data_IF_618939105906
#
_entry.id   IF_618939105906
#
_cell.length_a   1.000
_cell.length_b   1.000
_cell.length_c   1.000
_cell.angle_alpha   90.00
_cell.angle_beta   90.00
_cell.angle_gamma   90.00
#
_symmetry.space_group_name_H-M   'P 1'
#
loop_
_entity.id
_entity.type
_entity.pdbx_description
1 polymer ?
#
# COMPACT_ATOMS: atom_id res chain seq x y z
N UNK A 1 -11.94 -39.18 -47.95
CA UNK A 1 -13.18 -38.16 -48.38
C UNK A 1 -13.00 -37.36 -46.40
N UNK A 2 -13.20 -36.31 -46.69
CA UNK A 2 -12.75 -35.19 -45.65
C UNK A 2 -12.54 -35.27 -44.24
N UNK A 3 -11.61 -34.60 -44.15
CA UNK A 3 -11.71 -33.48 -43.98
C UNK A 3 -12.07 -32.91 -42.18
N UNK A 4 -11.65 -32.18 -41.44
CA UNK A 4 -11.49 -30.85 -40.70
C UNK A 4 -10.90 -30.74 -39.62
N UNK A 5 -9.77 -29.66 -39.48
CA UNK A 5 -9.05 -29.89 -38.24
C UNK A 5 -9.82 -28.84 -37.61
N UNK A 6 -9.67 -28.43 -35.91
CA UNK A 6 -10.08 -26.96 -35.71
C UNK A 6 -9.29 -27.04 -34.34
N UNK A 7 -7.97 -25.79 -34.79
CA UNK A 7 -7.01 -25.16 -34.12
C UNK A 7 -7.63 -24.56 -32.89
N UNK A 8 -7.47 -25.46 -31.85
CA UNK A 8 -7.51 -24.44 -30.43
C UNK A 8 -6.67 -23.14 -30.08
N UNK A 9 -6.96 -21.83 -30.73
CA UNK A 9 -6.51 -20.21 -30.41
C UNK A 9 -6.57 -20.28 -29.01
N UNK A 10 -5.47 -19.84 -28.16
CA UNK A 10 -6.24 -19.09 -26.69
C UNK A 10 -6.91 -17.80 -27.01
N UNK A 11 -7.91 -18.12 -26.66
CA UNK A 11 -8.04 -15.72 -26.87
C UNK A 11 -7.47 -14.99 -25.62
N UNK A 12 -6.95 -14.44 -26.85
CA UNK A 12 -6.06 -13.34 -26.04
C UNK A 12 -7.10 -12.23 -25.44
N UNK A 13 -7.37 -12.40 -23.71
CA UNK A 13 -7.89 -11.31 -23.49
C UNK A 13 -6.83 -10.07 -23.52
N UNK A 14 -7.18 -9.18 -24.89
CA UNK A 14 -6.16 -7.46 -24.78
C UNK A 14 -7.63 -6.76 -23.82
N UNK A 15 -6.90 -6.93 -22.51
CA UNK A 15 -7.68 -5.47 -22.31
C UNK A 15 -7.18 -4.59 -22.66
N UNK A 16 -7.62 -3.61 -23.23
CA UNK A 16 -7.89 -2.29 -23.62
C UNK A 16 -7.74 -1.17 -22.17
N UNK A 17 -6.42 -1.38 -22.02
CA UNK A 17 -6.49 0.18 -21.01
C UNK A 17 -6.74 1.26 -21.62
N UNK A 18 -7.90 1.93 -21.07
CA UNK A 18 -7.82 3.55 -21.54
C UNK A 18 -7.19 4.19 -20.58
N UNK A 19 -5.74 4.86 -20.95
CA UNK A 19 -5.52 5.79 -19.66
C UNK A 19 -5.72 7.18 -20.48
N UNK A 20 -7.43 7.25 -19.46
CA UNK A 20 -7.45 8.93 -19.25
C UNK A 20 -6.69 9.78 -18.03
N UNK A 21 -5.75 10.03 -19.39
CA UNK A 21 -4.82 10.97 -18.47
C UNK A 21 -5.50 12.22 -19.67
N UNK A 22 -5.91 12.92 -18.90
CA UNK A 22 -6.26 14.58 -19.28
C UNK A 22 -5.52 15.78 -18.14
N UNK A 23 -4.69 16.16 -19.04
CA UNK A 23 -4.66 17.88 -19.03
C UNK A 23 -5.53 18.54 -19.52
N UNK A 24 -5.65 19.91 -18.74
CA UNK A 24 -6.37 20.42 -19.06
C UNK A 24 -6.32 22.22 -19.63
N UNK A 25 -6.62 22.64 -21.09
CA UNK A 25 -6.41 23.82 -21.32
C UNK A 25 -8.10 24.57 -21.91
N UNK A 26 -8.53 25.40 -21.70
CA UNK A 26 -9.21 26.50 -22.26
C UNK A 26 -10.26 26.47 -22.96
N UNK A 27 -11.27 27.41 -21.95
CA UNK A 27 -12.13 28.44 -22.34
C UNK A 27 -13.56 27.90 -23.44
N UNK A 28 -14.99 28.42 -23.14
CA UNK A 28 -15.37 29.72 -23.15
C UNK A 28 -16.62 29.56 -22.26
N UNK A 29 -17.00 30.39 -22.20
CA UNK A 29 -18.48 31.16 -21.76
C UNK A 29 -19.68 30.71 -21.62
N UNK A 30 -20.62 30.28 -21.65
CA UNK A 30 -22.26 30.71 -22.04
C UNK A 30 -23.37 30.67 -21.18
N UNK A 31 -24.11 31.90 -21.34
CA UNK A 31 -24.61 32.61 -19.86
C UNK A 31 -25.85 31.61 -19.38
N UNK A 32 -25.89 32.32 -17.91
CA UNK A 32 -27.24 32.28 -16.94
C UNK A 32 -28.59 32.57 -17.86
N UNK A 33 -29.01 31.95 -17.30
CA UNK A 33 -30.80 32.73 -16.76
C UNK A 33 -31.32 31.74 -15.60
N UNK A 34 -32.16 32.60 -15.11
CA UNK A 34 -32.10 32.51 -13.48
C UNK A 34 -33.59 31.81 -13.09
N UNK A 35 -33.68 30.43 -12.18
CA UNK A 35 -34.41 29.58 -12.00
C UNK A 35 -34.51 29.32 -10.36
N UNK A 36 -34.63 30.12 -9.78
CA UNK A 36 -35.22 30.00 -8.04
C UNK A 36 -36.49 29.36 -8.37
N UNK A 37 -36.60 27.64 -8.21
CA UNK A 37 -37.60 27.03 -7.64
C UNK A 37 -36.61 25.32 -7.70
N UNK A 38 -35.88 25.50 -6.51
CA UNK A 38 -35.53 23.69 -5.94
C UNK A 38 -36.48 23.06 -4.84
N UNK A 39 -37.76 21.89 -5.22
CA UNK A 39 -38.09 21.63 -4.21
C UNK A 39 -39.31 20.74 -4.82
N UNK A 40 -39.41 20.44 -6.14
CA UNK A 40 -40.20 19.82 -6.52
C UNK A 40 -39.75 18.12 -6.46
N UNK A 41 -40.69 17.20 -6.33
CA UNK A 41 -40.54 15.89 -7.07
C UNK A 41 -40.41 15.75 -8.51
N UNK A 42 -38.76 15.68 -8.95
CA UNK A 42 -38.90 15.43 -10.44
C UNK A 42 -39.63 14.00 -10.59
N UNK A 43 -39.97 14.03 -11.60
CA UNK A 43 -40.32 12.45 -11.49
C UNK A 43 -39.41 12.33 -13.13
N UNK A 44 -38.91 11.46 -12.72
CA UNK A 44 -37.71 11.34 -13.44
C UNK A 44 -38.00 10.19 -14.38
N UNK A 45 -38.35 9.64 -15.94
CA UNK A 45 -37.97 8.52 -16.56
C UNK A 45 -36.81 7.60 -16.34
N UNK A 46 -35.82 8.17 -15.82
CA UNK A 46 -34.97 7.70 -15.51
C UNK A 46 -34.34 7.95 -14.26
N UNK A 47 -33.90 6.72 -13.36
CA UNK A 47 -33.19 6.79 -11.97
C UNK A 47 -32.05 6.31 -12.27
N UNK A 48 -30.50 6.78 -11.35
CA UNK A 48 -29.35 6.37 -11.34
C UNK A 48 -28.65 6.50 -9.91
N UNK A 49 -28.66 5.05 -9.58
CA UNK A 49 -28.05 4.74 -8.30
C UNK A 49 -26.46 4.47 -8.54
N UNK A 50 -25.82 4.72 -7.21
CA UNK A 50 -24.78 4.72 -7.31
C UNK A 50 -23.70 3.17 -6.60
N UNK A 51 -23.61 2.10 -7.42
CA UNK A 51 -23.54 1.06 -6.78
C UNK A 51 -22.05 0.47 -6.32
N UNK A 52 -21.34 1.05 -6.82
CA UNK A 52 -19.88 0.25 -6.42
C UNK A 52 -19.21 2.13 -6.33
N UNK A 53 -18.29 1.89 -5.64
CA UNK A 53 -18.44 2.11 -4.18
C UNK A 53 -20.53 2.13 -3.90
N UNK A 54 -20.59 1.46 -2.96
CA UNK A 54 -22.51 1.61 -2.73
C UNK A 54 -22.71 2.41 -1.71
N UNK A 55 -23.60 3.56 -2.48
CA UNK A 55 -23.76 4.70 -1.69
C UNK A 55 -24.90 4.22 -0.39
N UNK A 56 -25.04 5.38 0.59
CA UNK A 56 -26.24 5.54 1.40
C UNK A 56 -27.42 4.65 0.88
N UNK A 57 -28.05 5.44 0.13
CA UNK A 57 -29.38 5.27 -0.75
C UNK A 57 -29.45 3.93 -1.45
N UNK A 58 -28.30 2.85 -1.75
CA UNK A 58 -28.39 2.13 -2.21
C UNK A 58 -28.09 1.12 -1.05
N UNK A 59 -27.16 1.10 0.01
CA UNK A 59 -27.58 0.39 1.04
C UNK A 59 -28.58 0.61 1.99
N UNK A 60 -29.36 1.41 2.23
CA UNK A 60 -30.97 1.19 2.17
C UNK A 60 -31.60 0.42 1.62
N UNK A 61 -31.73 0.63 0.24
CA UNK A 61 -32.53 -0.21 -0.34
C UNK A 61 -31.76 -1.75 -0.35
N UNK A 62 -30.89 -1.90 -0.18
CA UNK A 62 -29.84 -3.63 0.38
C UNK A 62 -30.75 -3.99 1.83
N UNK A 63 -30.68 -3.24 2.76
CA UNK A 63 -31.43 -3.60 3.67
C UNK A 63 -30.44 -3.57 4.70
N UNK A 64 -29.02 -2.66 4.19
CA UNK A 64 -28.04 -2.81 5.03
C UNK A 64 -27.66 -1.99 6.06
N UNK A 65 -28.50 -0.81 5.58
CA UNK A 65 -28.51 0.37 6.37
C UNK A 65 -30.16 0.52 7.14
N UNK A 66 -29.92 0.67 8.17
CA UNK A 66 -31.25 0.74 9.23
C UNK A 66 -31.76 2.12 9.23
N UNK A 67 -32.93 2.46 9.63
CA UNK A 67 -34.05 3.83 9.80
C UNK A 67 -33.90 4.65 8.75
N UNK A 68 -34.03 3.57 7.07
CA UNK A 68 -34.09 4.20 5.59
C UNK A 68 -35.51 4.48 5.38
N UNK A 69 -36.92 4.60 6.78
CA UNK A 69 -38.19 4.92 6.32
C UNK A 69 -38.59 5.62 5.22
N UNK A 70 -37.81 6.38 4.89
CA UNK A 70 -37.61 7.69 3.52
C UNK A 70 -38.21 6.83 2.15
N UNK A 71 -37.50 5.64 2.28
CA UNK A 71 -37.81 5.19 0.81
C UNK A 71 -39.09 3.78 0.78
N UNK A 72 -39.91 3.73 2.06
CA UNK A 72 -41.05 3.29 2.03
C UNK A 72 -42.13 4.48 1.97
N UNK A 73 -41.85 5.27 1.38
CA UNK A 73 -42.92 6.22 1.27
C UNK A 73 -42.79 6.92 -0.25
N UNK A 74 -42.81 5.86 -1.70
CA UNK A 74 -42.76 6.30 -2.83
C UNK A 74 -41.35 7.21 -3.52
N UNK A 75 -40.20 7.06 -3.11
CA UNK A 75 -39.20 7.96 -3.03
C UNK A 75 -38.20 6.15 -3.81
N UNK A 76 -37.12 7.32 -4.58
CA UNK A 76 -36.99 6.01 -5.52
C UNK A 76 -35.35 6.32 -5.12
N UNK A 77 -34.59 4.97 -4.87
CA UNK A 77 -33.18 5.43 -3.82
C UNK A 77 -32.12 6.36 -5.40
N UNK A 78 -32.58 5.66 -6.41
CA UNK A 78 -31.93 6.64 -7.94
C UNK A 78 -32.37 7.92 -7.99
N UNK A 79 -33.69 8.46 -7.55
CA UNK A 79 -34.09 9.72 -7.68
C UNK A 79 -33.84 10.96 -6.81
N UNK A 80 -32.54 11.27 -6.14
CA UNK A 80 -31.74 11.99 -5.90
C UNK A 80 -30.71 13.28 -6.35
N UNK A 81 -31.87 14.39 -6.77
CA UNK A 81 -31.33 15.01 -7.82
C UNK A 81 -30.79 16.42 -7.21
N UNK A 82 -29.96 17.24 -7.72
CA UNK A 82 -29.93 18.49 -6.92
C UNK A 82 -29.04 19.25 -8.55
N UNK A 83 -28.27 20.52 -8.22
CA UNK A 83 -27.57 21.02 -8.90
C UNK A 83 -26.66 20.53 -9.97
N UNK A 84 -26.41 20.60 -11.31
CA UNK A 84 -24.78 20.34 -11.86
C UNK A 84 -24.11 21.01 -11.86
N UNK A 85 -23.63 22.07 -10.98
CA UNK A 85 -22.66 22.70 -10.28
C UNK A 85 -22.59 22.46 -8.73
N UNK A 86 -22.07 21.59 -8.40
CA UNK A 86 -21.53 20.89 -6.95
C UNK A 86 -20.86 21.91 -6.42
N UNK A 87 -19.81 22.51 -6.73
CA UNK A 87 -18.66 23.23 -6.18
C UNK A 87 -19.96 24.74 -5.73
N UNK A 88 -20.41 25.42 -6.74
CA UNK A 88 -20.97 26.52 -7.02
C UNK A 88 -22.22 26.93 -6.70
N UNK A 89 -22.97 25.91 -6.91
CA UNK A 89 -24.39 25.88 -7.00
C UNK A 89 -25.02 25.00 -6.07
N UNK A 90 -24.01 23.67 -5.59
CA UNK A 90 -24.49 22.73 -4.96
C UNK A 90 -25.24 22.64 -3.65
N UNK A 91 -25.99 21.64 -2.98
CA UNK A 91 -26.50 21.95 -1.81
C UNK A 91 -25.67 22.46 -0.36
N UNK A 92 -26.23 22.56 0.97
CA UNK A 92 -25.70 23.76 1.69
C UNK A 92 -24.56 22.22 2.12
N UNK A 93 -24.03 22.82 3.25
CA UNK A 93 -23.26 21.73 4.06
C UNK A 93 -24.65 21.15 5.17
N UNK A 94 -23.63 19.65 5.05
CA UNK A 94 -25.32 19.12 5.65
C UNK A 94 -26.29 18.52 4.68
N UNK A 95 -26.64 18.93 4.26
CA UNK A 95 -27.26 18.73 3.33
C UNK A 95 -27.20 17.98 1.89
N UNK A 96 -26.15 17.59 1.74
CA UNK A 96 -25.22 17.22 0.33
C UNK A 96 -25.70 15.95 0.29
N UNK A 97 -26.11 14.75 1.52
CA UNK A 97 -26.20 13.51 1.02
C UNK A 97 -27.84 13.28 0.51
N UNK A 98 -28.69 14.66 0.53
CA UNK A 98 -30.37 14.48 0.19
C UNK A 98 -30.43 15.65 -1.38
N UNK A 99 -28.59 15.78 -1.56
CA UNK A 99 -29.15 16.75 -2.44
C UNK A 99 -29.96 18.20 -2.15
N UNK A 100 -30.04 18.91 -1.05
CA UNK A 100 -31.19 19.64 -0.81
C UNK A 100 -32.44 19.47 -0.97
N UNK A 101 -32.83 18.38 -0.97
CA UNK A 101 -34.10 17.99 -1.21
C UNK A 101 -34.77 17.21 0.22
N UNK A 102 -35.89 17.91 1.20
CA UNK A 102 -36.13 17.60 2.88
C UNK A 102 -36.82 16.24 2.48
N UNK A 103 -37.44 15.73 1.54
CA UNK A 103 -37.78 14.26 1.08
C UNK A 103 -36.57 13.08 1.39
N UNK A 104 -35.28 13.72 0.98
CA UNK A 104 -34.26 12.38 1.79
C UNK A 104 -33.06 13.21 2.66
N UNK A 105 -33.75 14.05 3.76
CA UNK A 105 -33.11 14.66 4.86
C UNK A 105 -32.28 13.11 5.80
N UNK A 106 -33.05 12.12 6.00
CA UNK A 106 -32.53 11.01 6.45
C UNK A 106 -30.93 10.94 5.65
N UNK A 107 -30.96 10.82 5.05
CA UNK A 107 -29.57 10.50 4.23
C UNK A 107 -28.56 11.75 5.37
N UNK A 108 -28.39 12.74 5.39
CA UNK A 108 -27.29 13.61 6.18
C UNK A 108 -26.87 13.32 7.16
N UNK A 109 -28.02 12.43 8.03
CA UNK A 109 -27.24 12.25 9.50
C UNK A 109 -26.27 11.92 9.71
N UNK A 110 -25.12 11.82 10.69
CA UNK A 110 -24.01 11.69 10.95
C UNK A 110 -24.29 10.84 12.01
N UNK A 111 -22.88 10.16 12.70
CA UNK A 111 -22.34 9.57 13.78
C UNK A 111 -21.48 8.21 13.27
N UNK A 112 -20.95 8.00 14.26
CA UNK A 112 -19.84 6.70 14.01
C UNK A 112 -20.90 5.71 13.84
N UNK A 113 -20.59 4.93 12.71
CA UNK A 113 -21.31 3.23 12.36
C UNK A 113 -23.27 3.92 12.43
N UNK A 114 -23.55 5.05 11.50
CA UNK A 114 -24.70 5.36 11.20
C UNK A 114 -24.71 5.10 10.16
N UNK A 115 -23.99 4.66 9.24
CA UNK A 115 -23.97 4.21 8.10
C UNK A 115 -22.84 3.71 7.00
N UNK A 116 -23.39 1.98 7.11
CA UNK A 116 -22.10 1.17 6.13
C UNK A 116 -21.55 1.79 5.52
N UNK A 117 -19.92 1.24 5.17
CA UNK A 117 -18.91 1.42 5.08
C UNK A 117 -19.11 0.45 4.05
N UNK A 118 -18.92 1.13 2.46
CA UNK A 118 -18.61 0.52 1.23
C UNK A 118 -17.24 0.44 1.02
N UNK A 119 -16.47 -0.96 0.52
CA UNK A 119 -15.06 -0.73 0.15
C UNK A 119 -14.92 -0.12 -0.94
N UNK A 120 -14.29 0.69 -1.32
CA UNK A 120 -13.41 1.79 -1.86
C UNK A 120 -12.21 0.82 -2.48
N UNK A 121 -12.38 0.10 -3.40
CA UNK A 121 -11.25 -0.78 -4.09
C UNK A 121 -10.46 -0.13 -4.72
N UNK A 122 -9.56 0.17 -4.12
CA UNK A 122 -8.26 1.29 -4.73
C UNK A 122 -6.65 -0.16 -5.18
N UNK A 123 -6.55 0.66 -6.57
CA UNK A 123 -5.25 -0.76 -7.52
C UNK A 123 -4.29 0.70 -7.42
N UNK A 124 -3.06 0.33 -7.41
CA UNK A 124 -1.92 1.27 -7.55
C UNK A 124 -2.22 1.02 -9.54
N UNK A 125 -2.48 2.52 -9.63
CA UNK A 125 -2.39 2.46 -11.78
C UNK A 125 -0.75 3.17 -11.78
N UNK A 126 0.14 4.10 -11.25
CA UNK A 126 1.10 4.58 -11.68
C UNK A 126 1.89 5.20 -10.33
N UNK A 127 3.28 5.72 -10.64
CA UNK A 127 3.91 6.06 -9.43
C UNK A 127 2.97 7.29 -8.51
N UNK A 128 1.78 8.07 -9.26
CA UNK A 128 0.97 9.11 -9.23
C UNK A 128 -0.20 8.98 -8.71
N UNK A 129 -0.79 7.78 -9.44
CA UNK A 129 -2.28 7.54 -9.07
C UNK A 129 -2.09 6.32 -8.37
N UNK A 130 -3.90 5.74 -8.18
CA UNK A 130 -4.45 4.63 -7.83
C UNK A 130 -5.55 4.55 -8.84
N UNK A 131 -6.31 3.84 -9.17
CA UNK A 131 -7.20 3.38 -10.11
C UNK A 131 -8.37 3.01 -8.79
N UNK A 132 -9.50 3.67 -9.19
CA UNK A 132 -10.60 2.69 -8.16
C UNK A 132 -11.83 2.60 -9.53
N UNK A 133 -12.75 1.34 -9.30
CA UNK A 133 -13.91 1.67 -10.44
C UNK A 133 -15.12 2.09 -9.43
N UNK A 134 -15.54 3.03 -10.23
CA UNK A 134 -16.73 3.14 -9.89
C UNK A 134 -18.05 2.69 -10.97
N UNK A 135 -19.16 2.96 -10.23
CA UNK A 135 -20.25 2.07 -10.98
C UNK A 135 -21.72 2.40 -10.64
N UNK A 136 -22.20 3.25 -11.60
CA UNK A 136 -23.73 3.65 -11.44
C UNK A 136 -24.73 2.30 -12.22
N UNK A 137 -25.87 2.42 -11.86
CA UNK A 137 -27.04 1.74 -12.59
C UNK A 137 -28.01 2.27 -12.30
N UNK A 138 -28.98 1.83 -13.57
CA UNK A 138 -30.00 2.67 -14.51
C UNK A 138 -31.30 1.73 -13.93
N UNK A 139 -32.19 2.39 -13.76
CA UNK A 139 -33.41 1.60 -13.57
C UNK A 139 -34.38 1.34 -14.93
N UNK A 140 -33.73 1.93 -15.84
CA UNK A 140 -34.18 1.47 -17.23
C UNK A 140 -33.52 0.73 -18.33
N UNK A 141 -34.19 0.51 -19.27
CA UNK A 141 -33.16 -0.43 -20.59
C UNK A 141 -33.01 0.92 -21.29
N UNK A 142 -33.54 1.78 -21.10
CA UNK A 142 -33.33 3.21 -22.32
C UNK A 142 -31.64 3.56 -22.42
N UNK A 143 -31.29 3.52 -23.59
CA UNK A 143 -30.13 4.25 -23.74
C UNK A 143 -29.89 5.86 -23.04
N UNK A 144 -29.04 5.92 -22.42
CA UNK A 144 -28.70 7.05 -21.07
C UNK A 144 -27.55 7.44 -22.03
N UNK A 145 -27.59 8.53 -22.16
CA UNK A 145 -26.25 10.07 -23.05
C UNK A 145 -26.11 10.48 -21.44
N UNK A 146 -24.49 10.38 -20.91
CA UNK A 146 -23.89 10.49 -19.77
C UNK A 146 -23.08 11.87 -20.46
N UNK A 147 -23.51 13.04 -19.73
CA UNK A 147 -22.71 14.57 -19.83
C UNK A 147 -21.97 14.62 -19.21
N UNK A 148 -21.91 14.85 -18.08
CA UNK A 148 -20.94 14.58 -17.06
C UNK A 148 -20.93 14.17 -15.72
N UNK A 149 -19.33 13.53 -15.36
CA UNK A 149 -19.65 12.96 -13.60
C UNK A 149 -18.35 13.15 -12.83
N UNK A 150 -18.74 14.08 -12.19
CA UNK A 150 -17.67 14.35 -11.14
C UNK A 150 -17.70 13.32 -9.73
N UNK A 151 -16.39 12.60 -9.02
CA UNK A 151 -16.37 12.33 -8.12
C UNK A 151 -15.36 13.30 -7.05
N UNK A 152 -15.95 13.39 -6.19
CA UNK A 152 -15.21 14.24 -4.82
C UNK A 152 -15.33 13.29 -3.76
N UNK A 153 -13.86 13.26 -3.16
CA UNK A 153 -13.40 12.13 -1.60
C UNK A 153 -13.12 13.05 -0.51
N UNK A 154 -13.20 12.76 0.59
CA UNK A 154 -12.82 13.70 1.49
C UNK A 154 -11.48 13.86 1.93
N UNK A 155 -10.78 14.38 2.54
CA UNK A 155 -9.61 14.83 2.79
C UNK A 155 -9.43 14.10 4.40
N UNK A 156 -8.16 14.00 4.12
CA UNK A 156 -7.97 13.32 5.61
C UNK A 156 -7.94 14.13 7.24
N UNK A 157 -8.60 15.19 7.11
CA UNK A 157 -9.65 16.01 8.10
C UNK A 157 -11.00 15.34 8.40
N UNK A 158 -11.58 14.69 7.18
CA UNK A 158 -12.83 14.31 7.60
C UNK A 158 -13.25 13.46 8.75
N UNK A 159 -13.97 13.52 9.70
CA UNK A 159 -14.94 12.57 10.76
C UNK A 159 -16.30 12.31 10.46
N UNK A 160 -16.23 11.39 11.16
CA UNK A 160 -17.85 10.61 10.78
C UNK A 160 -18.83 10.96 11.92
N UNK A 161 -18.70 11.86 13.12
CA UNK A 161 -19.60 12.98 13.99
C UNK A 161 -19.46 14.20 13.40
N UNK A 162 -18.96 14.85 12.48
CA UNK A 162 -19.36 15.98 12.10
C UNK A 162 -20.58 15.85 10.28
N UNK A 163 -21.57 17.11 10.23
CA UNK A 163 -22.02 16.93 8.73
C UNK A 163 -21.40 17.02 7.82
N UNK A 164 -21.28 16.46 6.77
CA UNK A 164 -20.48 16.65 5.68
C UNK A 164 -20.40 18.27 5.08
N UNK A 165 -19.24 18.33 4.78
CA UNK A 165 -18.90 20.10 4.43
C UNK A 165 -18.38 19.90 3.18
N UNK A 166 -18.15 21.17 1.98
CA UNK A 166 -18.01 21.00 0.45
C UNK A 166 -16.70 21.18 1.02
N UNK A 167 -16.36 21.96 1.96
CA UNK A 167 -14.56 22.40 2.61
C UNK A 167 -14.02 21.39 2.64
N UNK A 168 -14.24 20.03 2.88
CA UNK A 168 -13.94 18.74 3.26
C UNK A 168 -13.79 18.02 2.01
N UNK A 169 -14.50 18.08 0.65
CA UNK A 169 -14.50 17.63 0.05
C UNK A 169 -13.43 17.74 -1.18
N UNK A 170 -12.84 17.28 -1.73
CA UNK A 170 -11.70 16.71 -3.11
C UNK A 170 -12.59 16.93 -3.81
N UNK A 171 -12.09 17.28 -5.30
CA UNK A 171 -12.24 16.40 -6.74
C UNK A 171 -11.57 15.26 -6.85
N UNK A 172 -11.47 14.13 -7.04
CA UNK A 172 -10.60 13.08 -7.39
C UNK A 172 -10.79 12.97 -9.02
N UNK A 173 -11.86 13.25 -9.38
CA UNK A 173 -11.64 12.68 -11.12
C UNK A 173 -13.11 13.28 -11.48
N UNK A 174 -13.36 13.67 -12.62
CA UNK A 174 -14.30 13.92 -13.40
C UNK A 174 -14.60 13.65 -14.59
N UNK A 175 -15.58 13.47 -15.30
CA UNK A 175 -15.66 13.21 -16.96
C UNK A 175 -16.30 14.43 -17.15
N UNK A 176 -16.12 14.36 -18.44
CA UNK A 176 -17.19 15.92 -19.31
C UNK A 176 -17.19 14.92 -20.56
N UNK A 177 -18.43 14.89 -21.36
CA UNK A 177 -18.48 14.57 -22.73
C UNK A 177 -17.52 15.54 -23.51
N UNK A 178 -16.58 15.09 -24.18
CA UNK A 178 -16.00 16.16 -25.15
C UNK A 178 -16.28 15.35 -26.78
N UNK A 179 -16.07 13.94 -26.72
CA UNK A 179 -16.93 13.73 -28.33
C UNK A 179 -17.42 12.08 -27.99
N UNK A 180 -16.63 11.51 -27.17
CA UNK A 180 -16.74 10.22 -26.82
C UNK A 180 -18.24 9.34 -26.26
N UNK A 181 -18.65 8.54 -26.52
CA UNK A 181 -20.41 7.93 -25.73
C UNK A 181 -19.71 6.87 -24.95
N UNK A 182 -20.07 7.41 -23.68
CA UNK A 182 -19.78 6.53 -22.53
C UNK A 182 -20.80 5.67 -22.66
N UNK A 183 -20.36 4.01 -22.90
CA UNK A 183 -21.34 2.75 -22.95
C UNK A 183 -22.20 2.40 -21.87
N UNK A 184 -23.14 2.33 -21.39
CA UNK A 184 -23.83 1.77 -20.56
C UNK A 184 -24.21 -0.05 -21.12
N UNK A 185 -23.65 -0.77 -20.23
CA UNK A 185 -23.59 -2.18 -20.64
C UNK A 185 -24.50 -2.36 -19.36
N UNK A 186 -25.65 -3.42 -19.80
CA UNK A 186 -26.61 -4.14 -19.06
C UNK A 186 -26.86 -3.37 -17.99
N UNK A 187 -27.24 -1.83 -18.32
CA UNK A 187 -28.14 -0.93 -17.04
C UNK A 187 -27.16 -0.05 -16.17
N UNK A 188 -25.51 -0.66 -16.65
CA UNK A 188 -24.21 -0.29 -15.62
C UNK A 188 -23.92 0.47 -16.59
N UNK A 189 -23.28 1.69 -15.81
CA UNK A 189 -21.67 2.50 -16.38
C UNK A 189 -20.99 1.93 -15.41
N UNK A 190 -19.54 1.52 -16.01
CA UNK A 190 -18.45 1.43 -15.59
C UNK A 190 -17.14 2.60 -15.63
N UNK A 191 -16.79 3.05 -14.60
CA UNK A 191 -15.44 3.75 -15.38
C UNK A 191 -14.20 3.60 -14.55
N UNK A 192 -13.20 3.79 -14.56
CA UNK A 192 -12.07 4.37 -13.38
C UNK A 192 -12.03 5.90 -13.70
N UNK A 193 -11.68 5.88 -11.91
CA UNK A 193 -11.33 7.10 -11.31
C UNK A 193 -10.21 6.94 -10.90
N UNK A 194 -9.33 7.49 -11.80
CA UNK A 194 -7.50 8.01 -11.39
C UNK A 194 -7.61 8.51 -9.74
N UNK A 195 -6.99 8.38 -8.53
CA UNK A 195 -6.70 9.06 -7.65
C UNK A 195 -5.73 9.56 -7.14
N UNK A 196 -5.31 10.46 -6.84
CA UNK A 196 -4.22 11.14 -6.74
C UNK A 196 -3.13 10.61 -5.70
N UNK A 197 -1.76 10.11 -5.24
CA UNK A 197 -1.39 9.06 -4.49
C UNK A 197 -0.88 10.15 -3.00
N UNK A 198 -1.10 11.19 -3.02
CA UNK A 198 -1.32 12.54 -1.98
C UNK A 198 -2.66 12.12 -1.27
N UNK A 199 -3.95 12.54 -1.98
CA UNK A 199 -5.28 12.28 -1.50
C UNK A 199 -5.38 11.07 -1.13
N UNK A 200 -4.96 9.53 -1.64
CA UNK A 200 -4.77 8.57 -0.88
C UNK A 200 -4.56 8.10 -0.03
N UNK A 201 -3.14 9.24 0.34
CA UNK A 201 -1.99 9.02 1.40
C UNK A 201 -2.76 9.63 2.75
N UNK A 202 -3.36 10.94 2.31
CA UNK A 202 -3.93 11.56 3.63
C UNK A 202 -5.43 11.02 4.06
N UNK A 203 -5.72 10.41 3.75
CA UNK A 203 -6.99 9.35 4.03
C UNK A 203 -6.82 8.74 4.38
N UNK A 204 -5.34 7.39 4.02
CA UNK A 204 -5.03 5.94 4.99
C UNK A 204 -4.27 6.46 6.42
N UNK A 205 -3.18 7.81 6.63
CA UNK A 205 -2.70 7.92 7.39
C UNK A 205 -3.42 8.76 8.20
N UNK A 206 -4.08 9.65 7.94
CA UNK A 206 -5.20 10.66 9.02
C UNK A 206 -6.30 10.52 9.35
N UNK A 207 -6.75 9.69 8.60
CA UNK A 207 -8.38 9.24 8.72
C UNK A 207 -8.38 7.54 8.95
N UNK A 208 -7.52 6.91 8.97
CA UNK A 208 -7.25 5.29 8.68
C UNK A 208 -8.28 4.95 8.32
N UNK A 209 -8.09 5.40 6.71
CA UNK A 209 -8.53 4.95 5.59
C UNK A 209 -10.27 4.87 5.48
N UNK A 210 -10.85 5.73 6.34
CA UNK A 210 -12.35 6.19 6.69
C UNK A 210 -12.44 7.43 5.42
N UNK A 211 -13.16 7.73 5.13
CA UNK A 211 -13.86 9.11 4.32
C UNK A 211 -15.49 8.71 4.16
N UNK A 212 -15.58 9.96 3.02
CA UNK A 212 -17.08 9.90 2.61
C UNK A 212 -17.11 10.39 1.08
N UNK A 213 -17.36 9.57 -0.07
CA UNK A 213 -17.16 9.56 -1.64
C UNK A 213 -19.09 10.12 -1.91
N UNK A 214 -18.70 11.55 -2.47
CA UNK A 214 -19.65 11.92 -3.08
C UNK A 214 -19.53 12.13 -5.08
N UNK A 215 -20.59 10.89 -5.21
CA UNK A 215 -20.35 11.06 -7.18
C UNK A 215 -21.58 11.89 -7.48
N UNK A 216 -21.65 12.86 -8.39
CA UNK A 216 -22.33 13.30 -9.47
C UNK A 216 -22.61 12.75 -10.70
N UNK A 217 -23.76 13.01 -11.18
CA UNK A 217 -24.00 12.54 -12.42
C UNK A 217 -24.95 13.20 -13.49
N UNK A 218 -24.27 13.60 -14.29
CA UNK A 218 -25.47 14.40 -15.11
C UNK A 218 -25.65 13.77 -16.61
N UNK A 219 -26.77 13.43 -16.99
CA UNK A 219 -27.65 13.33 -18.22
C UNK A 219 -27.26 13.75 -18.91
N UNK A 220 -27.20 13.98 -20.74
CA UNK A 220 -27.41 14.89 -21.44
C UNK A 220 -28.96 15.02 -21.78
N UNK A 221 -28.96 16.38 -21.63
CA UNK A 221 -30.09 17.48 -21.95
C UNK A 221 -30.92 17.40 -20.91
N UNK A 222 -30.78 17.23 -19.49
CA UNK A 222 -31.09 17.04 -18.05
C UNK A 222 -30.12 18.38 -17.06
N UNK A 223 -31.20 19.34 -17.09
CA UNK A 223 -30.44 20.48 -16.14
C UNK A 223 -30.25 20.23 -14.53
N UNK A 224 -29.92 18.87 -14.38
CA UNK A 224 -29.77 18.09 -12.87
C UNK A 224 -28.95 17.27 -12.39
N UNK A 225 -28.13 17.21 -11.74
CA UNK A 225 -27.59 15.91 -11.91
C UNK A 225 -27.98 14.85 -10.53
N UNK A 226 -27.69 13.79 -10.79
CA UNK A 226 -27.79 12.59 -9.73
C UNK A 226 -26.61 12.80 -8.30
N UNK A 227 -27.26 12.85 -7.26
CA UNK A 227 -26.35 13.14 -6.30
C UNK A 227 -26.17 11.38 -5.52
N UNK A 228 -24.91 10.84 -5.22
CA UNK A 228 -25.01 9.62 -4.46
C UNK A 228 -23.40 9.44 -3.37
N UNK A 229 -24.09 9.66 -2.29
CA UNK A 229 -23.23 9.14 -1.08
C UNK A 229 -22.68 8.44 -0.44
N UNK A 230 -21.21 8.09 -0.52
CA UNK A 230 -20.79 6.77 -0.01
C UNK A 230 -20.19 7.12 1.10
N UNK A 231 -20.51 6.54 2.60
CA UNK A 231 -19.02 5.93 3.44
C UNK A 231 -18.36 5.13 2.92
N UNK A 232 -16.87 5.30 2.55
CA UNK A 232 -15.77 4.47 2.61
C UNK A 232 -14.82 4.16 3.79
N UNK A 233 -14.27 2.56 3.08
CA UNK A 233 -13.29 2.42 3.90
C UNK A 233 -12.35 1.93 2.90
N UNK A 234 -10.97 2.97 2.59
CA UNK A 234 -10.13 2.02 1.45
C UNK A 234 -9.90 0.87 2.03
N UNK A 235 -10.13 0.02 0.77
CA UNK A 235 -10.09 -1.01 0.02
C UNK A 235 -8.77 -1.76 -0.56
N UNK A 236 -7.43 -1.57 -0.57
CA UNK A 236 -6.37 -1.67 -1.43
C UNK A 236 -6.63 -3.44 -1.14
N UNK A 237 -7.29 -4.07 -2.41
CA UNK A 237 -7.90 -5.17 -2.67
C UNK A 237 -6.39 -5.88 -2.32
N UNK A 238 -6.69 -7.07 -1.33
CA UNK A 238 -4.89 -8.06 -1.07
C UNK A 238 -5.08 -8.84 -2.68
N UNK A 239 -4.73 -8.53 -3.59
CA UNK A 239 -3.61 -9.06 -4.37
C UNK A 239 -2.07 -8.46 -3.49
N UNK A 240 -2.20 -9.21 -3.28
CA UNK A 240 -0.46 -8.99 -2.35
C UNK A 240 -0.31 -7.69 -2.60
N UNK A 241 -0.44 -6.86 -1.69
CA UNK A 241 0.48 -5.46 -1.25
C UNK A 241 1.97 -6.35 -1.74
N UNK A 242 2.23 -5.94 -2.62
CA UNK A 242 3.82 -5.76 -3.26
C UNK A 242 4.78 -5.03 -1.76
N UNK A 243 4.35 -5.92 -0.54
CA UNK A 243 4.87 -5.77 0.80
C UNK A 243 5.92 -5.93 0.57
N UNK A 244 6.69 -4.41 0.12
CA UNK A 244 8.28 -4.67 -0.47
C UNK A 244 9.07 -5.23 0.57
N UNK A 245 9.68 -6.02 0.84
CA UNK A 245 9.53 -7.10 2.13
C UNK A 245 10.21 -8.38 2.29
N UNK A 246 11.36 -8.20 3.29
CA UNK A 246 12.29 -9.56 3.24
C UNK A 246 13.14 -9.55 4.33
N UNK A 247 13.22 -10.68 5.10
CA UNK A 247 14.19 -10.93 6.41
C UNK A 247 15.32 -11.33 6.53
N UNK A 248 16.26 -11.53 7.43
CA UNK A 248 17.46 -12.69 7.71
C UNK A 248 16.50 -13.69 8.20
N UNK A 249 16.39 -14.91 7.35
CA UNK A 249 15.82 -15.99 8.35
C UNK A 249 17.22 -16.81 8.84
N UNK A 250 18.11 -16.77 8.48
CA UNK A 250 19.15 -17.47 9.04
C UNK A 250 20.76 -16.55 9.01
N UNK A 251 21.26 -16.21 10.48
CA UNK A 251 21.19 -16.35 11.19
C UNK A 251 20.06 -15.60 11.71
N UNK A 252 18.81 -16.02 12.58
CA UNK A 252 17.38 -15.55 12.41
C UNK A 252 17.73 -13.76 13.04
N UNK A 253 17.06 -13.07 12.47
CA UNK A 253 17.04 -11.43 12.99
C UNK A 253 16.89 -11.38 13.82
N UNK A 254 17.14 -9.57 14.72
CA UNK A 254 16.32 -9.14 15.42
C UNK A 254 14.51 -9.18 15.34
N UNK A 255 14.09 -8.22 14.12
CA UNK A 255 12.87 -8.49 13.91
C UNK A 255 12.38 -9.97 14.03
N UNK A 256 12.97 -10.98 12.83
CA UNK A 256 12.17 -12.10 12.84
C UNK A 256 12.32 -12.58 14.71
N UNK A 257 13.04 -12.55 15.20
CA UNK A 257 12.81 -13.08 17.06
C UNK A 257 11.67 -12.07 17.43
N UNK A 258 11.26 -10.75 17.18
CA UNK A 258 10.17 -10.70 17.42
C UNK A 258 8.87 -11.01 17.28
N UNK A 259 9.01 -11.59 15.80
CA UNK A 259 7.42 -12.07 15.04
C UNK A 259 7.83 -13.62 15.96
N UNK A 260 8.60 -14.00 16.10
CA UNK A 260 8.85 -15.25 16.88
C UNK A 260 8.15 -15.26 18.64
N UNK A 261 8.15 -14.09 18.78
CA UNK A 261 7.90 -13.12 20.61
C UNK A 261 8.90 -13.86 21.08
N UNK A 262 10.24 -14.18 20.80
CA UNK A 262 11.65 -14.45 21.28
C UNK A 262 12.09 -13.65 21.82
N UNK A 263 12.12 -12.10 21.25
CA UNK A 263 11.88 -10.56 21.89
C UNK A 263 11.05 -10.21 22.23
N UNK A 264 11.01 -9.35 23.37
CA UNK A 264 9.74 -9.09 23.27
C UNK A 264 9.71 -7.49 23.46
N UNK A 265 8.24 -7.13 23.71
CA UNK A 265 8.17 -5.20 23.61
C UNK A 265 8.77 -4.69 22.50
N UNK A 266 8.13 -5.41 21.31
CA UNK A 266 8.89 -5.18 20.43
C UNK A 266 7.64 -4.28 18.91
N UNK A 267 6.60 -4.09 19.53
CA UNK A 267 5.72 -3.01 18.74
C UNK A 267 4.95 -3.71 17.85
N UNK A 268 4.66 -3.17 16.72
CA UNK A 268 4.37 -3.21 15.56
C UNK A 268 4.98 -4.35 14.50
N UNK A 269 6.09 -4.18 15.02
CA UNK A 269 7.60 -5.43 14.08
C UNK A 269 6.93 -6.84 14.20
N UNK A 270 6.25 -6.96 15.62
CA UNK A 270 5.72 -8.36 15.38
C UNK A 270 5.08 -8.94 14.53
N UNK A 271 4.35 -8.24 13.84
CA UNK A 271 3.35 -9.06 12.84
C UNK A 271 4.20 -8.53 11.42
N UNK A 272 4.82 -8.38 11.30
CA UNK A 272 5.71 -7.93 9.98
C UNK A 272 7.43 -7.72 10.09
N UNK A 273 7.73 -8.78 10.01
CA UNK A 273 9.41 -8.66 10.53
C UNK A 273 10.11 -8.12 9.05
N UNK A 274 9.11 -8.20 7.99
CA UNK A 274 9.52 -8.43 6.49
C UNK A 274 9.66 -6.96 6.49
N UNK A 275 9.32 -5.92 6.97
CA UNK A 275 8.95 -4.57 6.61
C UNK A 275 9.98 -3.21 7.31
N UNK A 276 11.29 -3.86 7.14
CA UNK A 276 11.77 -2.93 8.27
C UNK A 276 12.83 -2.03 7.02
N UNK A 277 11.89 -1.03 6.50
CA UNK A 277 12.07 -0.06 5.44
C UNK A 277 12.33 1.34 5.75
N UNK A 278 13.78 1.57 5.16
CA UNK A 278 14.02 2.66 5.31
C UNK A 278 15.11 3.50 3.81
N UNK A 279 15.49 4.14 3.39
CA UNK A 279 15.85 5.39 2.64
C UNK A 279 17.75 4.17 1.92
N UNK A 280 17.85 3.97 1.13
CA UNK A 280 18.96 3.35 0.87
C UNK A 280 20.24 4.21 0.47
N UNK A 281 21.49 3.69 0.62
CA UNK A 281 22.64 4.62 0.61
C UNK A 281 23.32 4.18 1.54
N UNK A 282 23.27 3.36 2.47
CA UNK A 282 24.10 3.04 3.80
C UNK A 282 25.27 3.12 3.38
N UNK A 283 26.63 3.42 4.08
CA UNK A 283 26.62 4.25 4.92
C UNK A 283 26.39 5.87 5.06
N UNK A 284 26.17 6.34 3.90
CA UNK A 284 26.19 7.62 3.54
C UNK A 284 24.98 8.60 4.52
N UNK A 285 25.16 9.31 5.67
CA UNK A 285 24.15 9.50 6.44
C UNK A 285 23.43 10.83 6.05
N UNK A 286 24.11 10.93 4.70
CA UNK A 286 22.33 12.22 4.19
C UNK A 286 21.46 11.48 3.58
N UNK A 287 21.66 10.06 3.57
CA UNK A 287 20.59 9.31 2.44
C UNK A 287 20.30 8.10 2.98
N UNK A 288 21.34 7.76 3.90
CA UNK A 288 20.22 6.69 4.83
C UNK A 288 19.85 6.71 6.37
N UNK A 289 18.97 6.09 6.80
CA UNK A 289 18.43 5.97 8.55
C UNK A 289 19.43 6.68 9.25
N UNK A 290 19.45 7.96 9.98
CA UNK A 290 20.06 8.21 10.83
C UNK A 290 20.49 7.41 12.06
N UNK A 291 21.85 7.91 12.26
CA UNK A 291 22.69 7.46 13.87
C UNK A 291 21.79 6.99 14.76
N UNK A 292 21.82 5.80 15.45
CA UNK A 292 20.68 5.95 16.33
C UNK A 292 18.74 5.18 16.00
N UNK A 293 18.74 5.02 14.63
CA UNK A 293 17.65 5.13 13.38
C UNK A 293 18.02 3.58 12.72
N UNK A 294 18.71 3.31 13.06
CA UNK A 294 19.38 2.15 11.54
C UNK A 294 18.42 0.79 12.00
N UNK A 295 18.06 0.22 13.67
CA UNK A 295 17.77 -0.90 13.04
C UNK A 295 15.75 -0.71 13.14
N UNK A 296 15.48 0.23 12.88
CA UNK A 296 14.17 0.46 12.79
C UNK A 296 13.98 0.83 11.28
N UNK A 297 14.99 1.45 10.47
CA UNK A 297 15.15 1.88 8.90
C UNK A 297 14.87 3.25 8.89
N UNK A 298 14.71 3.75 10.16
CA UNK A 298 13.94 5.09 10.72
C UNK A 298 12.43 5.39 10.63
N UNK A 299 11.80 4.37 10.41
CA UNK A 299 10.30 3.82 10.67
C UNK A 299 10.00 4.02 12.00
N UNK A 300 9.10 5.05 12.43
CA UNK A 300 8.66 5.59 13.95
C UNK A 300 7.63 4.57 13.73
N UNK A 301 7.02 3.42 13.45
CA UNK A 301 6.03 2.43 13.83
C UNK A 301 7.20 1.08 13.89
N UNK A 302 8.33 1.14 14.05
CA UNK A 302 9.44 0.13 14.25
C UNK A 302 10.08 0.77 15.01
N UNK A 303 9.96 1.67 16.10
CA UNK A 303 11.28 2.43 16.95
C UNK A 303 11.66 1.43 18.09
N UNK A 304 11.10 0.58 18.76
CA UNK A 304 11.14 -0.32 19.07
C UNK A 304 12.11 -0.76 18.89
N UNK A 305 12.45 -1.17 17.91
CA UNK A 305 13.79 -1.88 17.58
C UNK A 305 15.47 -1.18 17.55
N UNK A 306 15.27 0.19 17.86
CA UNK A 306 16.25 0.99 18.40
C UNK A 306 17.14 0.66 19.08
N UNK A 307 16.05 -0.03 20.14
CA UNK A 307 16.36 0.54 21.28
C UNK A 307 17.57 -0.72 22.14
N UNK A 308 18.71 -0.43 22.73
CA UNK A 308 19.76 -0.76 23.34
C UNK A 308 19.62 -1.51 24.55
N UNK A 309 20.65 -2.08 25.13
CA UNK A 309 20.40 -3.05 26.60
C UNK A 309 21.52 -3.79 26.70
N UNK A 310 21.99 -4.37 27.40
CA UNK A 310 23.14 -5.83 27.49
C UNK A 310 21.69 -7.26 27.40
N UNK A 311 20.87 -7.08 27.78
CA UNK A 311 19.79 -7.76 28.07
C UNK A 311 18.48 -7.49 27.00
N UNK A 312 18.53 -6.71 26.42
CA UNK A 312 17.42 -6.13 25.47
C UNK A 312 17.61 -6.90 24.21
N UNK A 313 17.70 -7.39 23.66
CA UNK A 313 17.84 -8.75 22.09
C UNK A 313 18.46 -9.70 22.81
N UNK A 314 17.90 -10.45 22.05
CA UNK A 314 18.19 -12.41 22.30
C UNK A 314 19.38 -12.31 21.01
N UNK A 315 20.47 -13.01 21.52
CA UNK A 315 22.24 -13.01 20.71
C UNK A 315 22.02 -14.65 19.98
N UNK A 316 21.61 -14.98 18.45
CA UNK A 316 21.89 -16.12 18.08
C UNK A 316 23.23 -16.55 17.86
N UNK A 317 23.38 -17.77 17.82
CA UNK A 317 24.98 -18.01 17.32
C UNK A 317 25.49 -17.26 16.18
N UNK A 318 26.59 -17.04 16.11
CA UNK A 318 27.23 -16.94 14.93
C UNK A 318 27.43 -17.93 14.07
N UNK A 319 27.10 -17.81 12.63
CA UNK A 319 26.59 -18.17 10.87
C UNK A 319 27.70 -19.75 11.66
N UNK A 320 27.50 -20.94 10.86
CA UNK A 320 28.64 -21.88 10.90
C UNK A 320 29.26 -21.73 9.94
N UNK A 321 30.72 -22.18 10.20
CA UNK A 321 31.86 -21.48 9.14
C UNK A 321 32.30 -22.59 8.69
N UNK A 322 32.80 -22.48 7.60
CA UNK A 322 33.60 -23.72 6.38
C UNK A 322 34.54 -23.44 5.98
N UNK A 323 35.67 -24.46 6.21
CA UNK A 323 37.12 -23.77 5.18
C UNK A 323 36.48 -23.26 3.88
N UNK A 324 36.89 -22.54 3.38
CA UNK A 324 37.49 -21.87 2.26
C UNK A 324 38.72 -22.25 1.40
N UNK A 325 39.52 -21.47 2.07
CA UNK A 325 41.15 -21.73 2.13
C UNK A 325 42.11 -21.19 3.24
N UNK A 326 43.38 -21.41 2.85
CA UNK A 326 44.24 -20.95 4.03
C UNK A 326 44.22 -19.76 4.81
N UNK A 327 43.38 -18.38 4.13
CA UNK A 327 43.42 -17.16 4.43
C UNK A 327 41.89 -17.32 4.53
N UNK A 328 40.55 -17.41 4.56
CA UNK A 328 39.28 -17.50 4.55
C UNK A 328 38.74 -18.56 4.95
N UNK A 329 37.72 -17.97 5.29
CA UNK A 329 36.79 -19.09 5.85
C UNK A 329 34.96 -18.62 4.99
N UNK A 330 34.31 -19.36 4.96
CA UNK A 330 32.91 -19.33 4.70
C UNK A 330 31.93 -19.73 5.71
N UNK A 331 30.94 -18.46 5.56
CA UNK A 331 29.51 -18.62 6.51
C UNK A 331 28.63 -18.34 5.43
N UNK A 332 27.09 -18.74 5.65
CA UNK A 332 26.15 -18.19 5.15
C UNK A 332 25.29 -17.15 5.96
N UNK A 333 24.54 -16.46 5.38
CA UNK A 333 23.01 -15.44 5.48
C UNK A 333 22.11 -15.82 4.75
N UNK A 334 21.27 -16.36 4.84
CA UNK A 334 19.98 -16.74 4.43
C UNK A 334 18.53 -15.66 4.25
N UNK A 335 18.27 -14.93 3.41
CA UNK A 335 17.39 -13.57 3.35
C UNK A 335 16.03 -14.70 2.99
N UNK A 336 14.60 -14.52 3.82
CA UNK A 336 13.36 -14.78 3.26
C UNK A 336 12.98 -14.12 2.48
N UNK A 337 11.66 -13.75 1.74
CA UNK A 337 11.44 -12.59 0.95
C UNK A 337 9.91 -13.00 0.58
N UNK A 338 9.15 -12.43 1.22
CA UNK A 338 7.75 -12.42 1.35
C UNK A 338 7.20 -11.63 -0.63
N UNK A 339 7.72 -10.41 -0.91
CA UNK A 339 7.77 -10.24 -1.99
C UNK A 339 9.45 -9.24 -2.73
N UNK A 340 9.49 -9.85 -4.09
CA UNK A 340 9.95 -9.58 -4.71
C UNK A 340 10.52 -8.57 -5.27
N UNK A 341 11.79 -7.66 -5.25
CA UNK A 341 11.95 -6.26 -5.73
C UNK A 341 13.08 -7.25 -6.64
N UNK A 342 13.09 -5.94 -8.34
CA UNK A 342 14.27 -5.76 -8.93
C UNK A 342 15.67 -5.10 -7.72
N UNK A 343 16.69 -5.82 -7.71
CA UNK A 343 17.57 -5.53 -6.52
C UNK A 343 18.83 -5.18 -6.69
N UNK A 344 19.68 -4.00 -6.64
CA UNK A 344 20.44 -3.73 -6.90
C UNK A 344 21.85 -4.43 -6.20
N UNK A 345 21.92 -4.67 -4.79
CA UNK A 345 23.06 -5.39 -3.96
C UNK A 345 22.18 -5.60 -2.63
N UNK A 346 23.09 -7.01 -1.97
CA UNK A 346 22.96 -7.01 -0.67
C UNK A 346 24.15 -7.02 -0.53
N UNK A 347 23.95 -6.05 1.02
CA UNK A 347 25.27 -6.03 1.91
C UNK A 347 25.13 -6.25 3.62
N UNK A 348 26.14 -6.72 3.71
CA UNK A 348 26.96 -7.46 5.35
C UNK A 348 27.55 -6.67 5.82
N UNK A 349 27.21 -5.72 7.15
CA UNK A 349 27.93 -4.74 7.93
C UNK A 349 28.26 -5.85 8.92
N UNK A 350 29.78 -5.79 9.94
CA UNK A 350 29.50 -6.24 11.29
C UNK A 350 29.95 -4.99 12.35
N UNK A 351 29.51 -5.36 13.34
CA UNK A 351 30.49 -4.25 14.40
C UNK A 351 31.91 -4.72 14.42
N UNK A 352 32.33 -3.70 14.96
CA UNK A 352 33.84 -3.45 15.49
C UNK A 352 34.02 -2.78 16.83
N UNK A 353 35.55 -2.74 16.96
CA UNK A 353 35.89 -3.04 18.65
C UNK A 353 34.93 -2.11 19.54
N UNK A 354 33.95 -0.77 18.74
CA UNK A 354 33.37 0.10 19.57
C UNK A 354 32.14 -0.22 19.69
N UNK A 355 31.63 -1.41 19.21
CA UNK A 355 30.30 -1.26 19.81
C UNK A 355 29.96 -1.99 20.79
N UNK A 356 28.90 -1.39 21.51
CA UNK A 356 27.92 -1.59 22.73
C UNK A 356 27.04 -1.65 22.89
N UNK A 357 26.18 -2.50 23.22
CA UNK A 357 24.52 -2.45 23.74
C UNK A 357 24.18 -1.50 24.41
N UNK A 358 25.39 -0.59 25.38
CA UNK A 358 24.82 0.43 26.18
C UNK A 358 24.28 2.03 25.48
N UNK A 359 24.55 1.83 24.21
CA UNK A 359 24.53 3.17 23.55
C UNK A 359 22.95 2.81 22.11
N UNK A 360 22.94 3.94 21.64
CA UNK A 360 22.06 3.29 20.24
C UNK A 360 22.84 2.84 19.11
N UNK A 361 22.64 1.86 18.35
CA UNK A 361 23.49 1.41 17.06
C UNK A 361 23.95 3.15 16.55
N UNK A 362 24.90 3.20 15.83
CA UNK A 362 25.83 4.30 15.18
C UNK A 362 26.71 3.83 14.43
N UNK A 363 27.07 4.70 12.89
CA UNK A 363 27.90 3.86 12.18
C UNK A 363 29.18 3.66 12.58
N UNK A 364 29.24 4.65 14.30
CA UNK A 364 30.88 4.11 14.81
C UNK A 364 30.93 3.48 14.86
N UNK A 365 29.70 2.31 15.53
CA UNK A 365 30.15 0.94 15.39
C UNK A 365 29.98 -0.54 14.87
N UNK A 366 30.39 0.18 13.81
CA UNK A 366 30.51 -0.96 12.46
C UNK A 366 30.94 -0.87 11.66
N UNK A 367 31.97 -1.99 11.06
CA UNK A 367 32.62 -2.08 10.07
C UNK A 367 32.23 -1.40 8.44
N UNK A 368 32.39 -0.33 8.27
CA UNK A 368 31.85 0.04 7.31
C UNK A 368 32.14 -0.07 5.53
N UNK A 369 33.52 -0.78 5.92
CA UNK A 369 33.52 -2.24 4.00
C UNK A 369 32.78 -3.47 5.17
N UNK A 370 31.78 -3.42 4.01
CA UNK A 370 31.19 -5.01 4.03
C UNK A 370 31.81 -6.28 4.32
N UNK A 371 31.33 -6.77 5.06
CA UNK A 371 31.67 -7.67 5.28
C UNK A 371 31.59 -9.06 3.79
N UNK A 372 30.33 -8.50 3.44
CA UNK A 372 29.89 -9.30 1.98
C UNK A 372 28.97 -8.42 1.55
N UNK A 373 29.39 -8.52 -0.08
CA UNK A 373 28.12 -7.78 -1.30
C UNK A 373 27.96 -8.98 -2.09
N UNK A 374 26.65 -8.81 -2.28
CA UNK A 374 26.23 -9.57 -3.70
C UNK A 374 25.12 -8.24 -4.23
N UNK A 375 26.21 -8.00 -5.65
CA UNK A 375 24.85 -7.36 -6.93
C UNK A 375 24.17 -8.68 -7.54
N UNK A 376 23.24 -7.58 -7.88
CA UNK A 376 22.10 -8.38 -8.85
C UNK A 376 21.51 -6.96 -10.20
N UNK A 377 22.55 -6.09 -9.94
CA UNK A 377 21.86 -5.19 -11.14
C UNK A 377 21.06 -5.32 -11.91
N UNK A 378 19.67 -5.29 -11.00
CA UNK A 378 18.44 -4.83 -11.22
C UNK A 378 17.81 -6.00 -11.63
N UNK A 379 18.50 -7.56 -11.60
CA UNK A 379 17.63 -8.82 -11.53
C UNK A 379 17.05 -8.78 -10.02
N UNK A 380 15.71 -9.95 -10.12
CA UNK A 380 15.10 -10.27 -8.98
C UNK A 380 16.27 -11.72 -8.49
N UNK A 381 15.92 -11.62 -6.87
CA UNK A 381 16.28 -12.92 -6.65
C UNK A 381 15.31 -13.60 -6.16
N UNK A 382 16.08 -14.62 -5.85
CA UNK A 382 14.76 -16.03 -5.62
C UNK A 382 14.38 -15.50 -4.54
N UNK A 383 13.10 -16.35 -3.83
CA UNK A 383 12.39 -16.10 -2.88
C UNK A 383 13.10 -16.72 -1.63
N UNK A 384 13.94 -17.44 -1.72
CA UNK A 384 14.90 -18.11 -0.51
C UNK A 384 16.42 -17.36 -1.13
N UNK A 385 17.40 -16.44 -0.76
CA UNK A 385 18.81 -16.25 -1.27
C UNK A 385 19.73 -16.50 0.03
N UNK A 386 20.65 -17.62 -0.55
CA UNK A 386 21.45 -17.80 0.79
C UNK A 386 22.57 -17.42 -0.15
N UNK A 387 23.28 -16.02 0.43
CA UNK A 387 24.56 -15.32 0.43
C UNK A 387 26.08 -15.99 1.04
N UNK A 388 26.69 -16.74 0.41
CA UNK A 388 28.26 -17.47 1.42
C UNK A 388 28.94 -16.40 0.93
N UNK A 389 29.03 -15.91 2.23
CA UNK A 389 30.01 -14.84 2.56
C UNK A 389 31.53 -15.37 3.08
N UNK A 390 32.49 -14.50 2.36
CA UNK A 390 34.18 -14.65 2.39
C UNK A 390 34.48 -13.77 4.17
N UNK A 391 35.08 -14.38 4.99
CA UNK A 391 35.71 -13.93 6.30
C UNK A 391 37.18 -14.16 6.14
N UNK A 392 38.01 -13.15 6.38
CA UNK A 392 39.48 -13.82 6.66
C UNK A 392 39.61 -14.20 8.23
N UNK A 393 40.35 -15.52 8.02
CA UNK A 393 40.94 -16.37 9.41
C UNK A 393 41.30 -14.90 10.56
N UNK A 394 42.07 -13.91 9.92
CA UNK A 394 42.13 -12.55 10.92
C UNK A 394 40.74 -11.77 11.27
N UNK A 395 40.13 -11.57 10.79
CA UNK A 395 38.58 -11.04 11.52
C UNK A 395 37.77 -11.97 11.74
N UNK A 396 38.06 -13.09 11.29
CA UNK A 396 37.47 -14.30 12.71
C UNK A 396 38.05 -14.18 13.92
N UNK A 397 39.06 -14.38 14.07
CA UNK A 397 39.97 -14.32 15.43
C UNK A 397 39.59 -13.27 16.12
N UNK A 398 39.48 -11.72 15.20
CA UNK A 398 39.12 -10.46 15.85
C UNK A 398 37.54 -10.51 16.58
N UNK A 399 36.93 -11.51 15.74
CA UNK A 399 35.37 -11.86 16.45
C UNK A 399 35.51 -12.81 17.43
N UNK A 400 36.25 -13.49 17.43
CA UNK A 400 36.06 -14.32 18.72
C UNK A 400 36.52 -13.45 20.23
N UNK A 401 37.12 -12.97 19.96
CA UNK A 401 38.25 -11.59 21.47
C UNK A 401 36.78 -10.70 21.26
N UNK A 402 35.64 -10.31 20.63
CA UNK A 402 34.64 -9.71 20.97
C UNK A 402 33.65 -9.87 21.49
N UNK A 403 33.34 -8.87 23.16
CA UNK A 403 32.16 -9.36 23.91
C UNK A 403 30.91 -9.13 22.92
N UNK A 404 30.41 -8.10 22.75
CA UNK A 404 29.53 -7.97 21.97
C UNK A 404 29.60 -8.08 20.30
N UNK A 405 28.63 -8.68 19.54
CA UNK A 405 28.66 -8.10 18.52
C UNK A 405 27.37 -8.18 17.42
N UNK A 406 27.08 -7.76 16.33
CA UNK A 406 25.82 -7.75 16.25
C UNK A 406 26.23 -7.63 14.39
N UNK A 407 25.34 -8.18 13.53
CA UNK A 407 25.21 -8.04 12.02
C UNK A 407 24.05 -7.11 11.08
N UNK A 408 24.80 -6.06 10.85
CA UNK A 408 23.40 -5.47 9.66
C UNK A 408 23.45 -5.69 8.45
N UNK A 409 22.07 -6.54 8.08
CA UNK A 409 22.47 -6.74 6.32
C UNK A 409 21.30 -5.45 5.95
N UNK A 410 21.70 -5.04 4.97
CA UNK A 410 21.22 -3.99 3.88
C UNK A 410 21.05 -4.64 2.48
N UNK A 411 19.65 -4.61 2.10
CA UNK A 411 18.76 -5.16 0.63
C UNK A 411 18.46 -3.48 -0.30
N UNK A 412 19.56 -3.18 -0.77
CA UNK A 412 19.22 -1.53 -1.84
C UNK A 412 18.33 -2.35 -2.69
N UNK A 413 17.03 -1.74 -3.02
CA UNK A 413 16.12 -1.84 -3.96
C UNK A 413 16.46 -1.06 -5.60
N UNK A 414 16.28 -1.67 -6.54
CA UNK A 414 17.04 -1.03 -7.55
C UNK A 414 16.22 0.31 -8.23
N UNK A 415 15.36 0.02 -8.29
CA UNK A 415 14.34 1.39 -8.65
C UNK A 415 13.65 2.28 -7.98
N UNK A 416 14.19 1.77 -6.82
CA UNK A 416 13.20 3.11 -5.69
C UNK A 416 14.42 3.10 -4.48
N UNK A 417 14.09 4.55 -3.95
CA UNK A 417 14.44 5.39 -2.95
C UNK A 417 15.36 4.36 -1.34
N UNK A 418 14.33 2.94 -1.67
CA UNK A 418 14.39 2.40 -0.57
C UNK A 418 15.43 0.50 -0.68
N UNK A 419 15.36 0.82 0.96
CA UNK A 419 16.11 -0.62 1.49
C UNK A 419 15.62 -0.97 2.44
N UNK A 420 16.12 -2.24 2.86
CA UNK A 420 15.93 -3.26 3.93
C UNK A 420 16.83 -3.01 4.83
N UNK A 421 16.58 -2.83 6.19
CA UNK A 421 17.41 -2.80 7.25
C UNK A 421 17.58 -4.06 8.08
N UNK A 422 18.47 -5.13 8.25
CA UNK A 422 17.98 -6.32 9.33
C UNK A 422 19.39 -6.28 10.32
N UNK A 423 19.41 -6.00 11.56
CA UNK A 423 19.77 -6.87 12.55
C UNK A 423 19.58 -7.62 12.80
N UNK A 424 20.99 -8.29 12.91
CA UNK A 424 20.87 -9.58 13.91
C UNK A 424 22.03 -9.46 14.86
N UNK A 425 21.46 -9.77 16.16
CA UNK A 425 22.25 -9.83 17.33
C UNK A 425 23.17 -11.04 17.58
N UNK A 426 24.01 -11.35 17.86
CA UNK A 426 25.06 -12.32 17.71
C UNK A 426 26.43 -12.58 18.80
N UNK A 427 26.37 -13.96 19.27
CA UNK A 427 27.23 -14.51 20.23
C UNK A 427 28.53 -14.45 19.69
N UNK A 428 29.60 -14.47 19.78
CA UNK A 428 31.01 -14.47 19.61
C UNK A 428 31.14 -16.09 18.73
N UNK A 429 31.86 -15.83 17.11
CA UNK A 429 32.56 -17.10 16.86
C UNK A 429 32.80 -18.75 18.23
N UNK A 430 31.55 -19.51 18.29
CA UNK A 430 32.75 -20.78 19.35
C UNK A 430 33.29 -21.40 18.84
N UNK A 431 33.56 -21.90 17.51
CA UNK A 431 34.31 -23.07 16.93
C UNK A 431 35.85 -22.30 17.03
N UNK A 432 36.60 -23.15 17.37
CA UNK A 432 38.46 -22.46 16.30
C UNK A 432 38.91 -22.88 15.00
N UNK A 433 39.44 -21.99 14.90
CA UNK A 433 39.56 -22.29 12.98
C UNK A 433 40.21 -23.71 12.77
N UNK A 434 41.42 -24.42 14.00
CA UNK A 434 41.57 -25.75 13.98
C UNK A 434 40.82 -26.60 13.76
N UNK A 435 39.61 -26.36 14.96
CA UNK A 435 38.68 -27.15 14.46
C UNK A 435 38.31 -27.47 12.87
N UNK A 436 37.75 -26.43 12.79
CA UNK A 436 37.27 -25.81 11.01
C UNK A 436 38.03 -26.80 9.95
N UNK A 437 39.52 -26.71 10.49
CA UNK A 437 40.40 -27.33 9.65
C UNK A 437 40.16 -28.94 9.36
N UNK A 438 40.45 -29.39 10.67
CA UNK A 438 39.90 -30.90 11.33
C UNK A 438 39.11 -31.28 10.71
N UNK A 439 38.00 -30.80 10.42
CA UNK A 439 36.92 -31.17 10.27
C UNK A 439 36.71 -31.49 8.31
N UNK A 440 37.12 -30.48 7.51
CA UNK A 440 37.05 -30.11 6.27
C UNK A 440 38.30 -31.30 5.89
N UNK A 441 39.66 -31.57 5.84
CA UNK A 441 40.25 -32.55 6.59
C UNK A 441 40.29 -33.85 6.52
N UNK A 442 39.14 -34.00 6.81
CA UNK A 442 38.31 -35.08 7.69
C UNK A 442 37.30 -35.82 6.32
N UNK A 443 36.32 -34.84 5.84
CA UNK A 443 35.83 -35.16 4.97
C UNK A 443 36.37 -35.07 3.13
N UNK A 444 37.76 -34.70 3.22
CA UNK A 444 38.51 -34.24 2.05
C UNK A 444 39.03 -36.05 1.88
N UNK A 445 39.50 -36.39 2.99
CA UNK A 445 40.04 -38.13 2.98
C UNK A 445 38.99 -38.92 3.06
N UNK A 446 37.65 -38.70 2.94
CA UNK A 446 36.69 -39.65 3.16
C UNK A 446 36.54 -39.54 1.30
N UNK A 447 36.05 -38.62 0.92
CA UNK A 447 35.88 -38.49 -0.71
C UNK A 447 37.04 -38.85 -1.39
N UNK A 448 38.22 -39.50 -0.95
CA UNK A 448 39.44 -39.43 -2.11
C UNK A 448 39.83 -41.58 -1.93
N UNK A 449 38.63 -41.73 -0.60
CA UNK A 449 38.83 -43.23 -0.52
C UNK A 449 37.63 -44.24 -1.08
N UNK A 450 36.77 -43.39 -1.86
CA UNK A 450 35.63 -43.97 -2.77
C UNK A 450 36.20 -43.45 -4.16
#
# INVERSE_FOLDING_TARGET
>A
MLLLTFLLIPAIFNSIEIDATIDVVGNSELSIEDHTKIGGNYNTAVTAVLTKPSSRAYNCFLETNLDCNVFESDNDVGGIIGPVDFSNDGPKDGEIASAGNPSYNVLNEHGPERWNRSYLKIQEHNATHFATEIAWTFSNEAEVVVDQIQVFISTGNYTDDQPIQRSLLSLACSYQRSNDRLIVEDRVLRFSCHLRYELVQDIFYETNGLGVLLSTLKLAGTEYAFYQVADITLHIPIYQVVNYHGYISEPTSRAKLCQLRVNKNCGAITYEPQSVEGLKGFPNERYSPPDGKIASGNNKSFKELDEYGANRWTRVNFPRVRYYNSTHLSFDIVWYFTALHSTDDFRVYISNERYSSREPLSRRHLDLNPLCVKKFDGKYPPRQLTMSCLISVKKYYELTRMKELLLLNVWDVYDTAYAFYQITDINGPSESYENVLREYESTENFTRHD
#
